data_IF_999054141225
#
_entry.id   IF_999054141225
#
_cell.length_a   1.000
_cell.length_b   1.000
_cell.length_c   1.000
_cell.angle_alpha   90.00
_cell.angle_beta   90.00
_cell.angle_gamma   90.00
#
_symmetry.space_group_name_H-M   'P 1'
#
loop_
_entity.id
_entity.type
_entity.pdbx_description
1 polymer ?
#
# COMPACT_ATOMS: atom_id res chain seq x y z
N UNK A 1 0.88 32.87 11.80
CA UNK A 1 1.75 32.05 10.97
C UNK A 1 2.97 32.72 9.92
N UNK A 2 3.95 32.50 9.46
CA UNK A 2 4.68 33.21 8.35
C UNK A 2 4.25 32.81 6.91
N UNK A 3 4.05 33.48 6.06
CA UNK A 3 3.42 33.13 4.94
C UNK A 3 4.78 33.08 3.51
N UNK A 4 4.97 31.97 4.12
CA UNK A 4 6.22 31.98 2.54
C UNK A 4 5.56 31.95 1.11
N UNK A 5 6.85 32.88 0.88
CA UNK A 5 6.84 32.63 -1.21
C UNK A 5 6.85 30.95 -1.30
N UNK A 6 6.39 30.45 -2.21
CA UNK A 6 6.71 29.14 -2.45
C UNK A 6 6.93 28.98 -4.32
N UNK A 7 8.09 28.47 -4.31
CA UNK A 7 8.38 28.50 -5.57
C UNK A 7 7.87 27.24 -6.03
N UNK A 8 6.78 26.67 -6.67
CA UNK A 8 6.66 25.54 -8.18
C UNK A 8 7.29 25.07 -8.64
N UNK A 9 8.00 23.60 -8.60
CA UNK A 9 8.45 23.35 -9.24
C UNK A 9 7.51 21.70 -9.81
N UNK A 10 8.13 21.61 -11.10
CA UNK A 10 6.99 20.38 -11.83
C UNK A 10 8.17 19.52 -12.60
N UNK A 11 8.64 18.57 -12.10
CA UNK A 11 9.78 17.61 -11.93
C UNK A 11 9.60 16.28 -12.79
N UNK A 12 10.02 16.23 -14.16
CA UNK A 12 10.38 14.58 -15.25
C UNK A 12 11.03 13.64 -14.34
N UNK A 13 11.84 13.75 -13.13
CA UNK A 13 12.25 12.60 -12.68
C UNK A 13 11.70 12.43 -11.17
N UNK A 14 12.01 11.51 -10.56
CA UNK A 14 12.27 11.51 -9.34
C UNK A 14 14.39 11.84 -8.82
N UNK A 15 14.92 11.49 -9.84
CA UNK A 15 16.38 12.19 -9.92
C UNK A 15 16.47 13.21 -10.01
N UNK A 16 15.78 14.05 -10.27
CA UNK A 16 15.67 15.69 -10.58
C UNK A 16 15.66 16.43 -8.26
N UNK A 17 15.89 15.72 -7.73
CA UNK A 17 15.62 16.19 -6.77
C UNK A 17 16.47 15.37 -5.57
N UNK A 18 17.24 16.32 -4.86
CA UNK A 18 18.18 15.29 -3.79
C UNK A 18 17.61 14.34 -3.23
N UNK A 19 18.22 12.91 -3.00
CA UNK A 19 17.55 12.39 -2.19
C UNK A 19 17.65 12.42 -0.89
N UNK A 20 18.76 13.38 -0.09
CA UNK A 20 18.75 13.63 0.80
C UNK A 20 17.33 14.07 1.09
N UNK A 21 17.33 15.28 0.22
CA UNK A 21 15.96 16.71 0.79
C UNK A 21 14.57 15.73 0.71
N UNK A 22 14.10 14.77 -0.11
CA UNK A 22 13.25 14.15 -0.31
C UNK A 22 13.41 13.05 0.92
N UNK A 23 14.19 12.15 1.14
CA UNK A 23 14.25 11.23 2.46
C UNK A 23 14.06 12.12 3.73
N UNK A 24 14.54 13.00 3.93
CA UNK A 24 14.46 14.38 4.90
C UNK A 24 13.14 14.61 5.40
N UNK A 25 12.20 14.53 4.46
CA UNK A 25 10.34 14.95 4.18
C UNK A 25 9.62 13.82 4.43
N UNK A 26 9.93 12.34 4.06
CA UNK A 26 9.43 11.70 4.59
C UNK A 26 9.43 11.09 5.67
N UNK A 27 10.94 11.15 6.51
CA UNK A 27 11.33 11.16 8.13
C UNK A 27 10.48 12.14 8.97
N UNK A 28 9.63 13.08 8.42
CA UNK A 28 9.25 13.93 9.27
C UNK A 28 7.49 13.40 8.98
N UNK A 29 7.62 12.44 8.25
CA UNK A 29 5.80 11.98 8.26
C UNK A 29 5.26 10.78 9.25
N UNK A 30 3.92 10.90 9.75
CA UNK A 30 3.87 9.85 10.68
C UNK A 30 3.50 8.52 10.06
N UNK A 31 3.00 8.54 9.16
CA UNK A 31 3.03 6.99 8.41
C UNK A 31 3.76 7.05 6.99
N UNK A 32 5.20 7.57 7.53
CA UNK A 32 6.24 6.57 6.06
C UNK A 32 5.97 5.35 5.84
N UNK A 33 6.29 5.43 4.58
CA UNK A 33 6.53 3.94 3.90
C UNK A 33 7.50 3.17 3.34
N UNK A 34 8.33 2.37 3.48
CA UNK A 34 9.59 2.41 2.51
C UNK A 34 9.36 2.49 0.97
N UNK A 35 7.95 2.32 0.45
CA UNK A 35 8.01 2.52 -1.06
C UNK A 35 7.95 4.00 -1.38
N UNK A 36 7.84 5.09 -0.68
CA UNK A 36 8.07 6.56 -0.62
C UNK A 36 8.97 7.20 -0.50
N UNK A 37 10.58 6.04 -0.38
CA UNK A 37 11.41 6.59 -0.47
C UNK A 37 12.13 6.88 -2.09
N UNK A 38 12.84 7.85 -1.75
CA UNK A 38 13.60 8.36 -3.37
C UNK A 38 14.09 6.76 -4.00
N UNK A 39 15.32 6.59 -3.76
CA UNK A 39 15.45 5.01 -4.11
C UNK A 39 14.69 4.38 -4.96
N UNK A 40 13.23 4.16 -3.96
CA UNK A 40 12.42 3.02 -4.04
C UNK A 40 11.57 3.75 -6.06
N UNK A 41 11.69 5.26 -5.40
CA UNK A 41 10.46 5.65 -6.56
C UNK A 41 11.93 5.68 -7.87
N UNK A 42 13.13 5.98 -7.53
CA UNK A 42 13.91 5.97 -8.78
C UNK A 42 14.33 4.72 -9.28
N UNK A 43 14.19 3.53 -8.29
CA UNK A 43 14.18 2.22 -8.94
C UNK A 43 12.77 1.92 -10.57
N UNK A 44 12.00 2.33 -9.82
CA UNK A 44 10.62 2.32 -10.91
C UNK A 44 10.77 2.74 -12.29
N UNK A 45 11.42 4.05 -11.79
CA UNK A 45 11.69 4.83 -13.24
C UNK A 45 12.88 4.75 -13.74
N UNK A 46 13.61 4.15 -13.26
CA UNK A 46 14.88 3.78 -13.74
C UNK A 46 15.14 2.51 -14.78
N UNK A 47 14.20 1.69 -14.04
CA UNK A 47 14.29 0.14 -14.39
C UNK A 47 13.01 0.58 -15.80
N UNK A 48 12.44 1.11 -16.26
CA UNK A 48 11.88 1.65 -17.40
C UNK A 48 10.25 1.22 -16.71
N UNK A 49 9.87 0.40 -15.24
CA UNK A 49 8.58 0.14 -14.95
C UNK A 49 7.41 1.46 -14.66
N UNK A 50 8.07 2.26 -14.05
CA UNK A 50 6.97 3.63 -14.30
C UNK A 50 7.40 4.33 -15.06
N UNK A 51 6.99 4.56 -16.24
CA UNK A 51 7.71 5.80 -17.25
C UNK A 51 6.52 6.15 -18.13
N UNK A 52 6.21 6.99 -19.14
CA UNK A 52 5.53 7.17 -20.20
C UNK A 52 5.34 6.51 -21.02
N UNK A 53 6.11 5.30 -20.97
CA UNK A 53 6.16 4.11 -22.09
C UNK A 53 5.30 3.23 -21.94
N UNK A 54 5.26 3.29 -20.17
CA UNK A 54 3.95 2.48 -19.22
C UNK A 54 2.91 2.73 -18.66
N UNK A 55 2.84 4.40 -19.15
CA UNK A 55 1.26 5.61 -19.34
C UNK A 55 1.31 5.77 -17.65
N UNK A 56 2.59 5.73 -16.86
CA UNK A 56 3.03 6.51 -15.76
C UNK A 56 4.16 7.48 -15.91
N UNK A 57 3.91 8.66 -16.66
CA UNK A 57 4.35 9.97 -16.93
C UNK A 57 4.88 10.60 -15.92
N UNK A 58 6.17 10.51 -15.19
CA UNK A 58 6.49 11.25 -13.92
C UNK A 58 6.62 12.78 -14.17
N UNK A 59 5.56 13.21 -13.03
CA UNK A 59 5.45 14.77 -13.18
C UNK A 59 5.27 15.15 -11.39
N UNK A 60 6.56 14.98 -11.01
CA UNK A 60 7.11 15.46 -9.02
C UNK A 60 6.34 16.47 -8.91
N UNK A 61 5.46 17.06 -8.37
CA UNK A 61 5.27 18.50 -7.69
C UNK A 61 6.40 18.43 -6.51
N UNK A 62 7.16 19.85 -6.55
CA UNK A 62 7.61 20.23 -5.52
C UNK A 62 7.67 21.98 -4.90
N UNK A 63 7.77 22.06 -3.96
CA UNK A 63 7.64 23.12 -3.59
C UNK A 63 9.08 23.76 -2.82
N UNK A 64 9.66 24.85 -2.59
CA UNK A 64 10.79 25.40 -2.40
C UNK A 64 10.41 26.82 -1.78
N UNK A 65 11.86 27.08 -0.82
CA UNK A 65 12.10 28.23 -0.13
C UNK A 65 13.36 28.82 0.05
N UNK A 66 13.73 29.66 -1.19
CA UNK A 66 15.10 29.29 -1.89
C UNK A 66 15.46 28.31 -2.03
N UNK A 67 16.17 27.55 -1.55
CA UNK A 67 17.17 25.97 -1.98
C UNK A 67 16.93 25.33 -1.07
N UNK A 68 16.10 25.49 -0.35
CA UNK A 68 15.29 24.19 0.72
C UNK A 68 13.97 23.91 0.06
N UNK A 69 13.83 22.73 0.09
CA UNK A 69 12.21 21.54 0.35
C UNK A 69 11.29 22.00 1.13
N UNK A 70 10.53 22.68 0.83
CA UNK A 70 9.05 22.54 1.84
C UNK A 70 8.53 21.10 1.79
N UNK A 71 8.00 20.92 0.67
CA UNK A 71 7.04 19.69 0.37
C UNK A 71 7.48 19.33 -0.26
N UNK A 72 6.44 18.19 -1.18
CA UNK A 72 7.18 17.21 -2.48
C UNK A 72 5.86 15.97 -2.31
N UNK A 73 5.51 15.58 -3.92
CA UNK A 73 4.92 14.69 -3.72
C UNK A 73 4.74 14.19 -5.18
N UNK A 74 4.65 12.49 -5.50
CA UNK A 74 5.29 11.94 -6.77
C UNK A 74 3.96 12.09 -7.39
N UNK A 75 3.57 12.81 -8.09
CA UNK A 75 2.54 13.07 -9.01
C UNK A 75 3.03 12.49 -10.88
N UNK A 76 1.87 11.54 -11.43
CA UNK A 76 1.93 10.84 -12.65
C UNK A 76 0.81 11.66 -13.54
N UNK A 77 1.33 11.71 -15.00
CA UNK A 77 0.20 11.86 -16.13
C UNK A 77 0.13 10.53 -16.33
N UNK A 78 -1.20 10.01 -16.18
CA UNK A 78 -1.81 8.56 -16.56
C UNK A 78 -2.33 8.87 -18.14
N UNK A 79 -2.25 7.41 -18.80
CA UNK A 79 -2.97 7.52 -19.93
C UNK A 79 -4.27 6.25 -19.49
N UNK A 80 -4.09 5.94 -18.72
CA UNK A 80 -4.86 4.36 -18.60
C UNK A 80 -5.02 4.01 -16.80
N UNK A 81 -5.66 3.27 -16.05
CA UNK A 81 -6.10 3.40 -14.85
C UNK A 81 -5.70 2.24 -14.60
N UNK A 82 -4.34 0.88 -15.08
CA UNK A 82 -3.87 -0.04 -14.88
C UNK A 82 -2.58 0.31 -13.60
N UNK A 83 -2.67 -0.41 -13.03
CA UNK A 83 -1.50 -0.75 -11.50
C UNK A 83 -1.95 0.60 -10.90
N UNK A 84 -3.15 0.93 -10.75
CA UNK A 84 -3.52 2.17 -9.49
C UNK A 84 -4.11 1.47 -8.06
N UNK A 85 -4.99 -0.10 -8.74
CA UNK A 85 -5.55 -0.68 -7.40
C UNK A 85 -6.69 0.36 -6.71
N UNK A 86 -7.31 1.46 -7.09
CA UNK A 86 -8.50 2.11 -6.92
C UNK A 86 -9.16 2.33 -7.96
N UNK A 87 -9.88 1.37 -8.51
CA UNK A 87 -10.40 1.55 -9.49
C UNK A 87 -11.53 2.66 -10.19
N UNK A 88 -11.53 3.64 -11.18
CA UNK A 88 -12.20 4.65 -11.91
C UNK A 88 -12.73 4.11 -12.95
N UNK A 89 -12.86 3.04 -14.12
CA UNK A 89 -13.28 2.52 -15.05
C UNK A 89 -14.59 3.30 -15.41
N UNK A 90 -15.59 3.01 -14.37
CA UNK A 90 -16.59 3.82 -14.47
C UNK A 90 -17.15 5.19 -14.90
N UNK A 91 -16.24 5.72 -14.11
CA UNK A 91 -15.98 7.38 -14.47
C UNK A 91 -15.55 7.52 -16.03
N UNK A 92 -14.06 6.43 -16.04
CA UNK A 92 -13.45 7.04 -17.78
C UNK A 92 -14.71 6.51 -18.48
N UNK A 93 -15.46 5.50 -18.76
CA UNK A 93 -16.80 4.64 -19.83
C UNK A 93 -17.60 6.12 -19.73
N UNK A 94 -18.05 6.77 -18.40
CA UNK A 94 -18.99 7.74 -18.23
C UNK A 94 -18.17 9.21 -19.29
N UNK A 95 -17.10 9.42 -19.41
CA UNK A 95 -16.43 10.22 -20.12
C UNK A 95 -16.67 10.20 -21.47
N UNK A 96 -16.12 8.86 -21.86
CA UNK A 96 -16.41 8.47 -23.38
C UNK A 96 -17.29 8.02 -23.80
N UNK A 97 -18.80 7.93 -22.91
CA UNK A 97 -20.39 7.74 -23.35
C UNK A 97 -20.92 9.51 -23.75
N UNK A 98 -19.95 10.21 -23.38
CA UNK A 98 -20.44 11.61 -23.59
C UNK A 98 -19.36 12.36 -24.61
N UNK A 99 -18.48 11.63 -25.37
CA UNK A 99 -17.52 12.29 -25.80
C UNK A 99 -16.00 13.27 -25.93
N UNK A 100 -16.10 12.80 -24.24
CA UNK A 100 -14.99 13.74 -23.68
C UNK A 100 -14.34 12.89 -23.52
N UNK A 101 -12.50 13.17 -23.15
CA UNK A 101 -11.49 12.82 -23.06
C UNK A 101 -11.23 12.46 -21.31
N UNK A 102 -11.06 11.42 -20.92
CA UNK A 102 -10.87 11.23 -19.71
C UNK A 102 -9.12 10.94 -19.14
N UNK A 103 -8.73 10.48 -20.16
CA UNK A 103 -7.15 10.88 -20.18
C UNK A 103 -7.17 11.63 -21.01
N UNK A 104 -5.47 12.31 -20.54
CA UNK A 104 -4.67 11.99 -19.47
C UNK A 104 -5.28 12.78 -18.28
N UNK A 105 -4.95 12.24 -17.24
CA UNK A 105 -5.37 12.64 -15.92
C UNK A 105 -3.97 12.37 -15.01
N UNK A 106 -4.40 13.41 -13.47
CA UNK A 106 -3.27 13.56 -12.90
C UNK A 106 -2.92 12.41 -11.77
N UNK A 107 -2.51 11.71 -11.27
CA UNK A 107 -2.37 10.75 -9.93
C UNK A 107 -1.28 11.04 -9.20
N UNK A 108 -1.59 11.18 -7.82
CA UNK A 108 -0.05 10.81 -6.72
C UNK A 108 -0.43 9.48 -6.06
N UNK A 109 0.19 8.86 -6.25
CA UNK A 109 0.47 7.88 -5.90
C UNK A 109 1.78 6.60 -6.12
N UNK A 110 1.74 5.91 -5.18
CA UNK A 110 3.22 4.56 -5.60
C UNK A 110 2.65 3.97 -6.90
N UNK A 111 3.49 3.90 -8.24
CA UNK A 111 3.16 2.87 -8.51
C UNK A 111 3.16 1.52 -8.70
N UNK A 112 1.78 0.75 -8.91
CA UNK A 112 1.78 -0.74 -8.69
C UNK A 112 1.86 -0.92 -7.20
N UNK A 113 1.90 -0.20 -6.13
CA UNK A 113 1.90 -0.63 -4.82
C UNK A 113 0.88 0.21 -4.07
N UNK A 114 -0.58 -0.88 -3.59
CA UNK A 114 -1.78 -0.44 -3.10
C UNK A 114 -1.61 -0.35 -1.79
N UNK A 115 -0.19 0.57 -0.79
CA UNK A 115 0.19 0.42 0.85
C UNK A 115 -0.53 1.52 0.75
N UNK A 116 -1.56 1.74 1.87
CA UNK A 116 -1.46 3.28 2.70
C UNK A 116 -0.23 4.10 3.32
N UNK A 117 -0.38 5.17 3.08
CA UNK A 117 0.74 6.41 3.77
C UNK A 117 0.71 7.58 3.54
N UNK A 118 2.09 7.85 3.65
CA UNK A 118 2.20 9.43 2.96
C UNK A 118 2.25 9.65 1.92
N UNK A 119 1.68 10.52 0.77
CA UNK A 119 1.70 11.19 -0.33
C UNK A 119 2.40 12.10 -0.59
N UNK A 120 1.99 13.14 0.43
CA UNK A 120 1.93 14.44 0.26
C UNK A 120 2.78 14.78 1.60
N UNK A 121 4.73 14.52 1.21
CA UNK A 121 5.19 15.17 2.05
C UNK A 121 5.73 16.77 2.06
N UNK A 122 5.95 17.10 3.66
CA UNK A 122 5.52 18.33 3.81
C UNK A 122 6.43 18.49 5.55
N UNK A 123 6.57 19.64 5.63
CA UNK A 123 7.98 19.99 6.65
C UNK A 123 6.85 21.08 7.96
N UNK A 124 5.52 21.12 7.46
CA UNK A 124 4.12 20.82 8.28
C UNK A 124 2.84 21.14 7.42
N UNK A 125 1.40 21.61 7.97
CA UNK A 125 0.55 21.55 7.89
C UNK A 125 0.30 22.76 6.48
N UNK A 126 1.02 23.96 6.94
CA UNK A 126 0.84 24.83 5.81
C UNK A 126 1.09 24.51 4.11
N UNK A 127 2.47 23.94 4.44
CA UNK A 127 3.43 23.47 3.32
C UNK A 127 2.51 22.64 2.83
N UNK A 128 1.96 21.65 3.63
CA UNK A 128 1.06 20.17 2.61
C UNK A 128 -0.26 20.90 2.28
N UNK A 129 -0.92 22.01 2.96
CA UNK A 129 -1.66 22.56 2.33
C UNK A 129 -1.53 22.99 1.14
N UNK A 130 -0.19 24.12 0.61
CA UNK A 130 -0.12 24.77 -0.40
C UNK A 130 0.29 23.90 -1.38
N UNK A 131 0.69 22.47 -1.46
CA UNK A 131 1.02 21.73 -2.08
C UNK A 131 -0.13 20.87 -2.94
N UNK A 132 -1.05 20.59 -2.23
CA UNK A 132 -2.75 20.32 -2.52
C UNK A 132 -2.95 21.80 -3.92
N UNK A 133 -2.91 22.93 -2.92
CA UNK A 133 -3.45 23.63 -4.01
C UNK A 133 -2.53 23.79 -5.30
N UNK A 134 -1.14 23.74 -5.40
CA UNK A 134 -0.19 23.78 -6.39
C UNK A 134 -0.60 22.35 -7.56
N UNK A 135 -0.85 21.33 -6.73
CA UNK A 135 -1.43 20.36 -7.40
C UNK A 135 -2.77 20.32 -8.17
N UNK A 136 -3.79 21.22 -7.69
CA UNK A 136 -5.05 21.45 -8.00
C UNK A 136 -5.07 22.44 -9.12
N UNK A 137 -4.21 23.61 -9.06
CA UNK A 137 -3.58 24.80 -9.92
C UNK A 137 -3.06 24.10 -11.16
N UNK A 138 -2.03 23.38 -11.00
CA UNK A 138 -2.01 22.57 -12.18
C UNK A 138 -2.15 21.58 -12.84
N UNK A 139 -2.83 20.68 -12.57
CA UNK A 139 -3.81 20.00 -13.33
C UNK A 139 -5.52 20.69 -13.52
N UNK A 140 -5.30 22.30 -13.65
CA UNK A 140 -6.42 23.09 -13.95
C UNK A 140 -5.69 23.75 -15.59
N UNK A 141 -4.23 23.98 -15.19
CA UNK A 141 -3.42 24.40 -16.13
C UNK A 141 -3.11 23.51 -17.40
N UNK A 142 -2.97 22.39 -17.26
CA UNK A 142 -2.33 21.55 -17.59
C UNK A 142 -4.22 20.74 -18.63
N UNK A 143 -5.01 21.63 -18.40
CA UNK A 143 -6.70 21.31 -18.88
C UNK A 143 -6.69 19.41 -18.68
N UNK A 144 -6.26 18.82 -17.35
CA UNK A 144 -6.70 17.46 -17.22
C UNK A 144 -7.67 17.30 -16.56
N UNK A 145 -8.40 16.02 -16.89
CA UNK A 145 -9.84 15.46 -16.88
C UNK A 145 -9.69 15.51 -15.19
N UNK A 146 -8.93 15.57 -14.71
CA UNK A 146 -9.36 14.80 -13.32
C UNK A 146 -7.42 14.87 -12.40
N UNK A 147 -7.45 14.40 -10.66
CA UNK A 147 -6.69 14.38 -9.86
C UNK A 147 -7.43 13.79 -8.62
N UNK A 148 -6.36 12.47 -8.64
CA UNK A 148 -6.35 11.62 -7.78
C UNK A 148 -5.36 11.53 -6.95
N UNK A 149 -5.86 11.20 -5.99
CA UNK A 149 -4.37 11.00 -4.27
C UNK A 149 -4.92 9.76 -3.86
N UNK A 150 -4.01 8.22 -3.65
CA UNK A 150 -4.75 7.23 -3.70
C UNK A 150 -3.93 6.90 -2.07
N UNK A 151 -4.67 6.12 -1.70
CA UNK A 151 -4.13 5.74 -0.50
C UNK A 151 -3.75 6.46 0.63
N UNK A 152 -4.26 7.31 1.49
CA UNK A 152 -3.52 8.70 1.60
C UNK A 152 -3.59 8.22 3.48
N UNK A 153 -2.59 9.25 3.93
CA UNK A 153 -2.26 9.12 5.48
C UNK A 153 -3.48 10.21 5.65
N UNK A 154 -3.86 9.97 7.30
CA UNK A 154 -4.57 10.91 7.60
C UNK A 154 -4.83 12.43 7.24
N UNK A 155 -3.54 12.91 7.70
CA UNK A 155 -3.27 14.80 7.10
C UNK A 155 -3.11 14.86 6.10
N UNK A 156 -2.84 13.94 5.40
CA UNK A 156 -3.26 14.10 3.30
C UNK A 156 -4.81 14.03 3.05
N UNK A 157 -5.35 13.10 3.61
CA UNK A 157 -6.95 13.16 3.39
C UNK A 157 -6.90 14.31 4.02
N UNK A 158 -7.06 14.93 5.21
CA UNK A 158 -7.45 16.76 6.25
C UNK A 158 -7.32 17.31 4.75
N UNK A 159 -5.88 17.52 4.41
CA UNK A 159 -5.63 18.90 3.38
C UNK A 159 -6.17 18.34 2.44
N UNK A 160 -6.53 17.10 1.71
CA UNK A 160 -7.56 17.70 0.48
C UNK A 160 -9.00 17.59 0.41
N UNK A 161 -9.50 17.20 1.68
CA UNK A 161 -10.76 17.48 2.17
C UNK A 161 -11.08 19.02 2.11
N UNK A 162 -10.04 19.44 2.76
CA UNK A 162 -10.03 21.33 3.08
C UNK A 162 -9.84 22.07 2.00
N UNK A 163 -9.40 21.25 0.78
CA UNK A 163 -9.04 22.13 -0.29
C UNK A 163 -10.19 21.92 -1.10
N UNK A 164 -11.43 21.21 -0.64
CA UNK A 164 -12.75 20.81 -1.79
C UNK A 164 -12.54 19.09 -2.70
N UNK A 165 -12.07 18.43 -2.15
CA UNK A 165 -11.50 17.21 -3.14
C UNK A 165 -12.82 15.92 -2.25
N UNK A 166 -13.22 14.95 -2.79
CA UNK A 166 -14.17 14.31 -2.74
C UNK A 166 -13.13 12.95 -2.22
N UNK A 167 -13.73 12.38 -1.23
CA UNK A 167 -13.37 11.09 -0.76
C UNK A 167 -13.83 9.85 -1.43
N UNK A 168 -13.24 9.07 -1.75
CA UNK A 168 -13.49 7.71 -1.19
C UNK A 168 -13.06 6.40 -0.87
N UNK A 169 -13.69 5.74 0.09
CA UNK A 169 -12.75 5.09 1.31
C UNK A 169 -13.12 3.54 0.41
N UNK A 170 -12.17 3.14 0.98
CA UNK A 170 -12.05 1.28 0.29
C UNK A 170 -11.91 0.36 1.47
N UNK A 171 -10.90 -1.18 1.33
CA UNK A 171 -11.03 -1.98 2.75
C UNK A 171 -9.80 -2.48 2.20
N UNK A 172 -9.05 -2.71 3.36
CA UNK A 172 -8.01 -3.63 3.33
C UNK A 172 -7.99 -4.20 4.49
N UNK A 173 -7.06 -5.29 4.81
CA UNK A 173 -7.18 -6.08 5.88
C UNK A 173 -5.65 -6.17 6.61
N UNK A 174 -5.43 -6.02 7.99
CA UNK A 174 -4.13 -5.68 8.48
C UNK A 174 -4.44 -6.71 9.66
N UNK A 175 -2.80 -7.26 9.71
CA UNK A 175 -2.89 -7.60 11.46
C UNK A 175 -1.88 -6.73 12.44
N UNK A 176 -2.14 -6.70 13.65
CA UNK A 176 -1.90 -6.12 14.51
C UNK A 176 -1.34 -6.96 15.70
N UNK A 177 0.00 -7.08 15.85
CA UNK A 177 0.74 -7.50 17.23
C UNK A 177 0.43 -7.16 18.48
N UNK A 178 -1.28 -7.09 18.44
CA UNK A 178 -1.63 -6.03 19.65
C UNK A 178 -2.67 -8.00 20.58
N UNK A 179 -2.39 -8.10 21.51
CA UNK A 179 -2.96 -8.70 22.81
C UNK A 179 -4.43 -8.13 23.24
N UNK A 180 -5.45 -8.69 23.19
CA UNK A 180 -6.90 -7.45 23.53
C UNK A 180 -6.58 -7.34 24.91
N UNK A 181 -6.75 -6.54 25.93
CA UNK A 181 -6.16 -6.13 27.26
C UNK A 181 -6.96 -6.96 27.92
N UNK A 182 -7.45 -7.91 28.90
CA UNK A 182 -7.99 -8.93 29.96
C UNK A 182 -7.68 -8.10 31.14
N UNK A 183 -6.46 -7.43 31.40
CA UNK A 183 -6.94 -6.73 32.53
C UNK A 183 -5.47 -5.49 32.91
N UNK A 184 -5.76 -4.70 33.58
CA UNK A 184 -4.65 -3.54 33.72
C UNK A 184 -2.96 -4.03 33.83
N UNK A 185 -2.11 -4.14 33.09
CA UNK A 185 -0.84 -4.27 33.26
C UNK A 185 -0.63 -5.89 32.48
N UNK A 186 -1.13 -6.38 31.63
CA UNK A 186 -1.43 -7.51 31.02
C UNK A 186 -0.39 -6.97 29.59
N UNK A 187 -0.19 -8.48 29.13
CA UNK A 187 0.70 -8.42 28.01
C UNK A 187 -0.02 -7.59 27.02
N UNK A 188 0.36 -7.13 25.96
CA UNK A 188 0.12 -6.03 25.28
C UNK A 188 0.51 -6.62 23.10
N UNK A 189 1.39 -7.23 23.49
CA UNK A 189 1.77 -7.91 21.98
C UNK A 189 1.48 -9.66 21.88
N UNK A 190 1.75 -10.40 21.24
CA UNK A 190 1.84 -11.75 21.26
C UNK A 190 3.53 -12.14 21.16
N UNK A 191 3.53 -13.27 22.36
CA UNK A 191 5.09 -13.93 23.17
C UNK A 191 5.76 -14.30 21.64
N UNK A 192 4.37 -15.40 20.84
CA UNK A 192 4.90 -16.04 19.85
C UNK A 192 3.67 -16.34 19.05
N UNK A 193 3.93 -17.38 18.01
CA UNK A 193 3.24 -17.73 17.09
C UNK A 193 1.48 -18.59 17.69
N UNK A 194 2.32 -19.27 18.97
CA UNK A 194 1.44 -20.10 19.54
C UNK A 194 -0.09 -19.26 20.48
N UNK A 195 0.68 -18.47 21.26
CA UNK A 195 -0.14 -17.41 21.74
C UNK A 195 -1.20 -16.67 20.81
N UNK A 196 -0.09 -15.87 19.83
CA UNK A 196 -1.34 -15.69 18.93
C UNK A 196 -2.57 -16.93 18.53
N UNK A 197 -2.00 -17.84 18.15
CA UNK A 197 -2.83 -18.65 18.13
C UNK A 197 -3.71 -19.05 19.09
N UNK A 198 -3.48 -19.18 20.33
CA UNK A 198 -4.62 -18.98 21.14
C UNK A 198 -5.23 -17.76 21.55
N UNK A 199 -5.24 -17.11 20.78
CA UNK A 199 -6.52 -15.88 20.89
C UNK A 199 -7.40 -15.71 20.05
N UNK A 200 -7.49 -16.80 19.03
CA UNK A 200 -8.25 -16.93 17.64
C UNK A 200 -9.33 -17.87 18.15
N UNK A 201 -10.84 -17.56 17.91
CA UNK A 201 -11.97 -18.83 18.17
C UNK A 201 -11.32 -20.45 17.83
N UNK A 202 -11.41 -20.99 18.30
CA UNK A 202 -11.14 -22.37 18.18
C UNK A 202 -11.33 -23.02 16.92
N UNK A 203 -12.09 -22.70 15.66
CA UNK A 203 -12.69 -23.52 14.85
C UNK A 203 -11.02 -22.38 13.05
N UNK A 204 -11.08 -21.45 13.62
CA UNK A 204 -9.79 -20.49 12.73
C UNK A 204 -8.45 -20.79 13.31
N UNK A 205 -8.14 -21.40 14.62
CA UNK A 205 -7.29 -21.96 15.05
C UNK A 205 -6.91 -23.13 14.44
N UNK A 206 -7.91 -24.22 14.55
CA UNK A 206 -7.99 -25.52 14.18
C UNK A 206 -7.40 -25.55 12.55
N UNK A 207 -8.33 -24.50 11.89
CA UNK A 207 -8.23 -24.95 10.21
C UNK A 207 -6.59 -23.97 10.13
N UNK A 208 -6.44 -23.07 10.84
CA UNK A 208 -4.68 -22.81 10.32
C UNK A 208 -3.63 -24.11 11.05
N UNK A 209 -4.02 -24.32 11.82
CA UNK A 209 -2.67 -25.22 12.05
C UNK A 209 -2.97 -26.85 11.06
N UNK A 210 -3.62 -26.81 10.31
CA UNK A 210 -4.21 -27.93 9.97
C UNK A 210 -3.67 -27.69 8.20
N UNK A 211 -3.84 -26.32 7.91
CA UNK A 211 -3.05 -25.44 6.62
C UNK A 211 -1.68 -25.81 6.66
N UNK A 212 -1.08 -25.37 8.23
CA UNK A 212 0.43 -25.72 8.26
C UNK A 212 1.16 -27.05 8.34
N UNK A 213 0.06 -27.93 8.85
CA UNK A 213 0.83 -29.16 8.95
C UNK A 213 0.37 -30.02 7.58
N UNK A 214 -0.22 -29.55 6.54
CA UNK A 214 -1.09 -29.76 5.02
C UNK A 214 0.78 -29.54 4.36
N UNK A 215 1.22 -28.09 4.70
CA UNK A 215 2.66 -28.09 4.34
C UNK A 215 3.93 -28.71 4.45
N UNK A 216 3.51 -28.57 5.77
CA UNK A 216 4.75 -29.49 6.88
C UNK A 216 4.48 -31.18 6.15
N UNK A 217 4.02 -31.87 5.63
CA UNK A 217 3.47 -33.17 5.53
C UNK A 217 3.45 -33.64 3.97
N UNK A 218 3.73 -32.26 3.10
CA UNK A 218 4.34 -31.98 1.92
C UNK A 218 5.81 -32.54 1.33
N UNK A 219 6.01 -32.10 2.58
CA UNK A 219 8.08 -32.07 3.10
C UNK A 219 8.27 -30.39 2.69
N UNK A 220 7.46 -29.77 2.46
CA UNK A 220 8.28 -28.21 2.46
C UNK A 220 8.60 -27.47 3.42
N UNK A 221 10.09 -26.95 3.28
CA UNK A 221 10.43 -26.48 4.15
C UNK A 221 10.84 -24.74 4.00
N UNK A 222 10.87 -24.03 4.79
CA UNK A 222 11.14 -22.42 4.49
C UNK A 222 12.54 -22.01 4.94
N UNK A 223 13.19 -20.83 4.32
CA UNK A 223 13.97 -20.29 4.73
C UNK A 223 13.67 -19.13 4.50
N UNK A 224 14.04 -18.15 5.32
CA UNK A 224 14.03 -16.77 5.57
C UNK A 224 15.16 -16.20 4.95
N UNK A 225 15.23 -14.91 5.04
CA UNK A 225 16.93 -14.25 4.17
C UNK A 225 15.96 -12.52 4.45
N UNK A 226 16.72 -11.79 4.78
CA UNK A 226 16.65 -10.69 5.23
C UNK A 226 17.76 -9.19 4.80
N UNK A 227 17.63 -8.16 4.07
CA UNK A 227 18.43 -7.36 3.56
C UNK A 227 19.59 -8.28 2.55
N UNK A 228 21.02 -7.87 2.91
CA UNK A 228 21.86 -8.26 2.39
C UNK A 228 22.23 -9.89 2.16
N UNK A 229 21.34 -10.35 3.10
CA UNK A 229 21.20 -12.15 3.36
C UNK A 229 20.57 -12.53 1.96
N UNK A 230 19.90 -11.76 1.34
CA UNK A 230 18.78 -12.33 0.34
C UNK A 230 19.94 -12.04 -1.18
N UNK A 231 20.15 -13.73 -1.07
CA UNK A 231 21.21 -13.52 -2.13
C UNK A 231 20.54 -13.02 -3.77
N UNK A 232 21.49 -13.04 -4.89
CA UNK A 232 21.33 -12.70 -6.34
C UNK A 232 20.29 -13.87 -6.68
N UNK A 233 20.81 -15.07 -6.47
CA UNK A 233 20.11 -16.10 -6.74
C UNK A 233 18.65 -16.45 -6.69
N UNK A 234 18.77 -15.89 -4.86
CA UNK A 234 17.05 -16.19 -4.59
C UNK A 234 16.40 -14.56 -5.12
N UNK A 235 17.08 -13.90 -5.22
CA UNK A 235 16.37 -12.72 -6.06
C UNK A 235 15.59 -12.93 -7.52
N UNK A 236 16.70 -14.06 -7.86
CA UNK A 236 16.38 -14.56 -9.30
C UNK A 236 15.18 -15.37 -9.38
N UNK A 237 15.19 -16.29 -8.51
CA UNK A 237 14.39 -17.22 -7.93
C UNK A 237 12.97 -16.81 -7.45
N UNK A 238 12.78 -15.79 -6.68
CA UNK A 238 11.83 -15.07 -6.60
C UNK A 238 11.46 -14.32 -7.53
N UNK A 239 11.90 -13.85 -8.38
CA UNK A 239 11.82 -12.73 -10.37
C UNK A 239 11.35 -14.33 -10.76
N UNK A 240 11.69 -15.37 -10.81
CA UNK A 240 10.65 -16.28 -11.50
C UNK A 240 9.54 -16.72 -11.09
N UNK A 241 9.28 -16.92 -9.90
CA UNK A 241 7.98 -17.26 -8.98
C UNK A 241 6.86 -15.85 -9.37
N UNK A 242 7.36 -14.40 -9.24
CA UNK A 242 6.49 -13.50 -8.78
C UNK A 242 5.83 -13.09 -10.40
N UNK A 243 6.75 -13.53 -11.55
CA UNK A 243 6.73 -14.05 -13.46
C UNK A 243 5.54 -14.61 -13.49
N UNK A 244 5.97 -15.71 -12.74
CA UNK A 244 4.54 -17.03 -13.22
C UNK A 244 3.28 -16.67 -12.89
N UNK A 245 2.86 -16.12 -11.91
CA UNK A 245 1.83 -15.87 -10.77
C UNK A 245 1.43 -14.93 -11.96
N UNK A 246 1.77 -13.62 -12.71
CA UNK A 246 1.41 -12.78 -13.30
C UNK A 246 0.62 -13.49 -15.00
N UNK A 247 2.07 -14.30 -15.59
CA UNK A 247 1.51 -15.07 -16.55
C UNK A 247 0.41 -15.87 -16.48
N UNK A 248 0.35 -16.60 -15.50
CA UNK A 248 -0.61 -17.64 -14.82
C UNK A 248 -2.17 -17.08 -14.87
N UNK A 249 -2.24 -15.62 -14.77
CA UNK A 249 -3.30 -14.38 -14.83
C UNK A 249 -4.07 -13.77 -16.17
N UNK A 250 -2.83 -14.29 -17.02
CA UNK A 250 -2.84 -14.08 -18.71
C UNK A 250 -2.06 -12.37 -18.88
N UNK A 251 -1.39 -11.84 -17.66
CA UNK A 251 -1.06 -10.41 -17.70
C UNK A 251 0.72 -10.37 -17.49
N UNK A 252 0.93 -9.66 -18.34
CA UNK A 252 2.28 -8.80 -18.06
C UNK A 252 2.82 -8.66 -16.61
N UNK A 253 3.93 -8.72 -15.87
CA UNK A 253 4.11 -8.16 -14.75
C UNK A 253 4.48 -7.02 -14.81
N UNK A 254 3.94 -5.74 -14.27
CA UNK A 254 4.60 -4.76 -13.89
C UNK A 254 5.75 -3.92 -13.99
N UNK A 255 6.14 -5.20 -12.97
CA UNK A 255 7.46 -4.90 -12.53
C UNK A 255 8.49 -6.07 -13.36
N UNK A 256 9.89 -5.30 -13.50
CA UNK A 256 10.77 -5.98 -14.30
C UNK A 256 11.89 -6.72 -13.29
N UNK A 257 13.07 -7.46 -13.98
CA UNK A 257 13.70 -8.08 -12.97
C UNK A 257 15.28 -6.83 -12.80
N UNK A 258 15.34 -5.91 -13.67
CA UNK A 258 16.00 -4.85 -13.16
C UNK A 258 15.21 -4.10 -12.08
N UNK A 259 14.27 -3.79 -12.08
CA UNK A 259 13.30 -2.79 -10.62
C UNK A 259 14.19 -3.89 -9.41
N UNK A 260 13.76 -5.39 -9.05
CA UNK A 260 14.27 -5.70 -8.26
C UNK A 260 15.95 -5.79 -7.79
N UNK A 261 16.60 -5.65 -8.63
CA UNK A 261 18.14 -5.90 -8.51
C UNK A 261 18.67 -4.17 -8.30
N UNK A 262 17.95 -3.49 -8.64
CA UNK A 262 18.21 -1.91 -8.34
C UNK A 262 17.70 -1.89 -6.98
N UNK A 263 16.62 -2.14 -6.14
CA UNK A 263 16.14 -2.38 -4.98
C UNK A 263 17.31 -3.35 -3.80
N UNK A 264 17.65 -4.44 -4.49
CA UNK A 264 18.68 -5.08 -4.15
C UNK A 264 19.50 -4.90 -3.18
N UNK A 265 20.36 -3.34 -3.85
CA UNK A 265 21.66 -2.86 -4.24
C UNK A 265 21.17 -1.15 -3.22
N UNK A 266 20.06 -0.46 -3.47
CA UNK A 266 19.81 0.66 -2.82
C UNK A 266 19.10 0.56 -1.63
N UNK A 267 18.34 -0.46 -1.41
CA UNK A 267 17.69 -0.35 0.08
C UNK A 267 17.42 -1.85 0.25
N UNK A 268 18.62 -2.82 0.57
CA UNK A 268 18.21 -4.28 0.55
C UNK A 268 17.71 -4.48 2.40
N UNK A 269 18.02 -3.15 2.98
CA UNK A 269 17.47 -3.69 4.32
C UNK A 269 15.64 -3.20 4.12
N UNK A 270 15.50 -2.74 3.24
CA UNK A 270 13.38 -2.72 3.27
C UNK A 270 12.76 -4.14 2.49
N UNK A 271 13.96 -5.78 2.62
CA UNK A 271 13.16 -6.75 1.90
C UNK A 271 13.47 -7.70 3.07
N UNK A 272 12.20 -8.49 3.37
CA UNK A 272 12.44 -10.10 3.68
C UNK A 272 11.75 -10.82 2.98
N UNK A 273 12.58 -11.81 2.26
CA UNK A 273 12.51 -13.08 1.59
C UNK A 273 11.83 -14.45 2.12
N UNK A 274 10.91 -14.76 2.63
CA UNK A 274 10.01 -16.82 2.38
C UNK A 274 10.52 -17.07 1.31
N UNK A 275 11.66 -18.44 1.15
CA UNK A 275 11.85 -19.44 0.10
C UNK A 275 11.32 -20.37 1.00
N UNK A 276 9.74 -21.19 0.23
CA UNK A 276 9.69 -22.43 0.01
C UNK A 276 10.39 -23.71 -0.47
N UNK A 277 11.26 -24.40 0.38
CA UNK A 277 11.61 -25.69 -0.31
C UNK A 277 11.20 -26.93 -0.47
N UNK A 278 11.36 -27.71 -1.41
CA UNK A 278 11.03 -29.40 -1.34
C UNK A 278 11.89 -30.13 -2.06
N UNK A 279 12.56 -30.94 -1.08
CA UNK A 279 13.33 -31.88 -1.20
C UNK A 279 14.75 -31.32 -1.60
N UNK A 280 14.58 -29.84 -0.80
CA UNK A 280 16.59 -29.35 -1.01
C UNK A 280 16.28 -28.66 -2.52
N UNK A 281 14.85 -28.28 -3.23
CA UNK A 281 15.02 -27.44 -4.01
C UNK A 281 14.09 -26.64 -3.56
N UNK A 282 14.56 -24.69 -4.14
CA UNK A 282 13.07 -23.98 -3.95
C UNK A 282 11.96 -24.21 -5.01
N UNK A 283 10.71 -24.00 -4.31
CA UNK A 283 9.79 -24.13 -5.54
C UNK A 283 8.65 -23.32 -5.06
N UNK A 284 8.52 -21.74 -4.15
CA UNK A 284 7.95 -21.13 -4.46
C UNK A 284 8.60 -19.64 -3.63
N UNK A 285 8.26 -18.50 -3.51
CA UNK A 285 8.57 -17.26 -2.76
C UNK A 285 8.14 -16.26 -2.42
N UNK A 286 7.86 -15.99 -1.01
CA UNK A 286 7.69 -14.98 -1.00
C UNK A 286 8.15 -13.45 -0.35
N UNK A 287 7.88 -11.97 -1.11
CA UNK A 287 8.76 -11.16 -0.77
C UNK A 287 7.64 -10.07 -0.07
N UNK A 288 8.31 -9.96 1.05
CA UNK A 288 7.59 -8.90 2.52
C UNK A 288 8.46 -7.58 2.22
N UNK A 289 8.08 -6.27 2.08
CA UNK A 289 8.45 -5.09 2.03
C UNK A 289 8.56 -4.96 3.53
N UNK A 290 9.56 -4.60 4.34
CA UNK A 290 9.34 -3.96 6.00
C UNK A 290 10.14 -2.72 6.23
N UNK A 291 9.19 -2.22 7.60
CA UNK A 291 9.95 -0.49 7.69
C UNK A 291 10.23 -1.18 9.28
N UNK A 292 11.31 -1.16 9.42
CA UNK A 292 12.19 -1.92 11.18
C UNK A 292 12.34 -0.89 12.15
N UNK A 293 12.23 0.51 11.11
CA UNK A 293 12.01 1.86 12.06
C UNK A 293 10.71 1.89 13.30
N UNK A 294 9.68 1.21 12.04
CA UNK A 294 8.24 1.59 12.40
C UNK A 294 7.25 0.10 12.34
N UNK A 295 8.10 -0.46 12.92
CA UNK A 295 8.08 -2.02 12.96
C UNK A 295 6.66 -2.85 12.19
N UNK A 296 6.72 -2.39 10.98
CA UNK A 296 5.32 -2.32 10.10
C UNK A 296 6.15 -3.35 9.01
N UNK A 297 5.49 -4.58 8.78
CA UNK A 297 5.85 -5.57 7.20
C UNK A 297 4.43 -5.63 6.37
N UNK A 298 4.92 -5.72 5.47
CA UNK A 298 3.47 -5.27 4.57
C UNK A 298 4.17 -6.51 3.06
N UNK A 299 2.76 -7.12 2.81
CA UNK A 299 2.78 -8.59 2.13
C UNK A 299 2.94 -7.86 0.67
N UNK A 300 3.95 -8.01 -0.24
CA UNK A 300 3.97 -7.62 -1.28
C UNK A 300 3.71 -8.61 -2.64
N UNK A 301 4.72 -9.43 -2.88
CA UNK A 301 4.53 -10.29 -3.51
C UNK A 301 5.03 -11.94 -3.69
N UNK A 302 4.04 -12.97 -4.46
CA UNK A 302 3.78 -13.89 -4.28
C UNK A 302 4.28 -14.73 -5.63
N UNK A 303 4.55 -15.96 -5.56
CA UNK A 303 4.82 -16.84 -6.88
C UNK A 303 5.20 -18.40 -6.15
N UNK A 304 4.90 -19.36 -6.61
CA UNK A 304 5.15 -20.44 -7.04
C UNK A 304 5.56 -21.27 -7.94
N UNK A 305 6.73 -22.20 -8.32
CA UNK A 305 6.48 -23.07 -9.42
C UNK A 305 6.27 -23.96 -9.09
N UNK A 306 5.77 -24.80 -8.44
CA UNK A 306 4.96 -26.24 -7.90
C UNK A 306 3.37 -25.65 -6.91
N UNK A 307 2.30 -26.48 -7.14
CA UNK A 307 1.26 -26.32 -6.78
C UNK A 307 1.69 -27.48 -5.79
N UNK A 308 1.09 -26.79 -3.89
CA UNK A 308 0.73 -27.44 -3.05
C UNK A 308 -0.06 -26.94 -2.07
N UNK A 309 -0.63 -27.96 -2.20
CA UNK A 309 -1.80 -27.44 -0.85
C UNK A 309 -1.37 -26.15 0.30
N UNK A 310 -2.15 -25.20 -0.12
CA UNK A 310 -1.70 -24.33 1.52
C UNK A 310 -1.06 -23.38 1.54
N UNK A 311 0.41 -23.44 0.29
CA UNK A 311 1.54 -22.95 0.18
C UNK A 311 1.38 -21.64 0.38
N UNK A 312 0.72 -21.09 -0.43
CA UNK A 312 0.27 -19.54 -0.29
C UNK A 312 -0.32 -18.67 0.87
N UNK A 313 -0.89 -19.39 2.00
CA UNK A 313 -0.96 -19.03 2.71
C UNK A 313 0.11 -19.53 4.05
N UNK A 314 0.65 -20.60 3.89
CA UNK A 314 1.87 -20.16 4.81
C UNK A 314 3.17 -19.53 4.74
N UNK A 315 3.45 -19.44 3.21
CA UNK A 315 4.06 -18.19 2.82
C UNK A 315 4.06 -16.68 2.94
N UNK A 316 2.49 -16.77 2.62
CA UNK A 316 2.31 -15.07 2.80
C UNK A 316 1.97 -14.05 3.80
N UNK A 317 0.96 -15.63 4.81
CA UNK A 317 0.84 -15.27 6.32
C UNK A 317 1.19 -15.58 7.38
N UNK A 318 1.21 -16.95 7.46
CA UNK A 318 2.04 -17.91 8.41
C UNK A 318 3.54 -17.39 9.02
N UNK A 319 3.94 -17.20 8.55
CA UNK A 319 5.75 -17.18 8.19
C UNK A 319 5.72 -16.16 8.48
N UNK A 320 5.32 -14.97 7.66
CA UNK A 320 5.20 -13.75 7.94
C UNK A 320 4.88 -13.00 9.45
N UNK A 321 3.45 -13.63 9.87
CA UNK A 321 3.05 -13.55 11.18
C UNK A 321 4.26 -13.92 12.08
N UNK A 322 4.55 -14.83 12.03
CA UNK A 322 5.59 -15.72 12.75
C UNK A 322 6.91 -14.63 13.11
N UNK A 323 7.11 -14.37 11.96
CA UNK A 323 8.65 -13.82 12.05
C UNK A 323 8.25 -11.89 12.79
N UNK A 324 6.80 -11.64 11.89
CA UNK A 324 6.72 -10.30 12.89
C UNK A 324 6.31 -10.43 14.51
N UNK A 325 6.00 -11.53 15.12
CA UNK A 325 5.88 -11.64 16.49
C UNK A 325 7.37 -11.42 16.85
N UNK A 326 8.51 -13.14 15.94
CA UNK A 326 9.65 -12.89 16.69
C UNK A 326 10.60 -11.61 17.15
N UNK A 327 10.18 -10.78 15.51
CA UNK A 327 11.08 -9.87 15.67
C UNK A 327 10.09 -8.55 15.96
N UNK A 328 9.23 -8.20 16.88
CA UNK A 328 8.62 -7.37 17.25
C UNK A 328 7.62 -6.49 16.98
N UNK A 329 7.63 -6.52 15.40
CA UNK A 329 7.22 -5.95 14.16
C UNK A 329 5.47 -5.56 15.13
N UNK A 330 5.03 -4.71 14.31
CA UNK A 330 3.28 -4.27 15.54
C UNK A 330 2.46 -4.56 14.56
N UNK A 331 2.64 -3.95 12.86
CA UNK A 331 2.01 -4.54 11.91
C UNK A 331 2.05 -5.27 10.63
N UNK A 332 1.30 -5.87 10.10
CA UNK A 332 1.84 -6.83 9.15
C UNK A 332 0.04 -6.38 8.14
N UNK A 333 0.37 -5.63 7.10
CA UNK A 333 -0.25 -5.46 5.89
C UNK A 333 -0.67 -6.61 5.04
N UNK A 334 -1.69 -6.96 4.48
CA UNK A 334 -2.15 -8.41 3.62
C UNK A 334 -2.29 -7.51 2.42
N UNK A 335 -1.69 -6.26 2.01
CA UNK A 335 -2.77 -5.77 0.51
C UNK A 335 -3.60 -5.96 -0.03
N UNK A 336 -4.17 -5.45 -0.81
CA UNK A 336 -5.04 -4.76 -1.39
C UNK A 336 -5.85 -6.45 -1.65
N UNK A 337 -7.59 -5.86 -1.10
CA UNK A 337 -8.55 -7.53 -1.78
C UNK A 337 -8.33 -8.56 -0.30
N UNK A 338 -9.53 -9.19 0.05
CA UNK A 338 -9.25 -10.94 0.11
C UNK A 338 -10.03 -10.84 1.54
N UNK A 339 -11.29 -10.90 1.74
CA UNK A 339 -12.24 -11.23 3.00
C UNK A 339 -11.38 -12.57 3.71
N UNK A 340 -10.43 -13.50 2.79
CA UNK A 340 -10.41 -15.01 3.30
C UNK A 340 -9.17 -14.64 4.05
N UNK A 341 -8.67 -13.05 4.06
CA UNK A 341 -7.19 -12.59 5.24
C UNK A 341 -8.15 -12.61 6.66
N UNK A 342 -9.63 -12.56 6.60
CA UNK A 342 -9.55 -11.99 8.13
C UNK A 342 -9.64 -13.59 8.97
N UNK A 343 -9.73 -14.85 8.25
CA UNK A 343 -9.69 -16.00 8.86
C UNK A 343 -8.48 -16.02 9.54
N UNK A 344 -7.38 -15.57 9.09
CA UNK A 344 -5.75 -15.51 9.71
C UNK A 344 -5.92 -14.37 10.48
N UNK A 345 -7.00 -13.63 10.84
CA UNK A 345 -6.96 -12.37 11.84
C UNK A 345 -6.34 -11.13 11.29
N UNK A 346 -6.08 -11.30 9.79
CA UNK A 346 -5.74 -9.91 9.36
C UNK A 346 -7.54 -9.07 9.50
N UNK A 347 -7.69 -7.83 10.05
CA UNK A 347 -8.66 -7.25 10.55
C UNK A 347 -8.95 -5.92 9.00
N UNK A 348 -10.59 -5.89 8.84
CA UNK A 348 -10.95 -4.90 7.96
C UNK A 348 -10.08 -3.43 8.51
N UNK A 349 -9.21 -3.18 7.83
CA UNK A 349 -8.91 -1.27 7.75
C UNK A 349 -9.61 -0.48 6.49
N UNK A 350 -10.04 0.87 7.01
CA UNK A 350 -10.71 1.57 5.91
C UNK A 350 -9.14 2.24 5.38
N UNK A 351 -9.33 2.61 4.00
CA UNK A 351 -8.07 2.87 3.20
C UNK A 351 -8.80 4.53 2.45
N UNK A 352 -8.48 5.33 2.26
CA UNK A 352 -9.00 6.58 1.85
C UNK A 352 -8.04 7.18 0.64
N UNK A 353 -8.96 7.61 -0.34
CA UNK A 353 -8.71 8.14 -1.67
C UNK A 353 -9.05 9.71 -1.41
N UNK A 354 -8.43 10.58 -2.20
CA UNK A 354 -9.05 12.10 -2.34
C UNK A 354 -9.22 12.29 -4.13
N UNK A 355 -10.31 12.71 -4.69
CA UNK A 355 -10.21 13.00 -5.90
C UNK A 355 -10.94 14.31 -6.18
N UNK A 356 -10.42 15.00 -7.73
CA UNK A 356 -10.98 16.00 -8.27
C UNK A 356 -10.94 15.87 -9.88
N UNK A 357 -12.26 16.43 -9.86
CA UNK A 357 -12.90 16.05 -11.54
C UNK A 357 -13.17 17.42 -11.63
N UNK A 358 -12.27 17.81 -13.11
CA UNK A 358 -12.21 19.60 -13.72
C UNK A 358 -13.94 19.35 -14.22
N UNK A 359 -14.45 18.63 -15.03
CA UNK A 359 -15.99 18.70 -15.23
C UNK A 359 -17.03 18.88 -14.23
N UNK A 360 -18.00 19.91 -13.83
CA UNK A 360 -18.70 20.06 -12.55
C UNK A 360 -20.14 19.06 -12.36
N UNK A 361 -20.37 18.71 -13.74
CA UNK A 361 -21.56 17.77 -13.73
C UNK A 361 -21.47 16.55 -13.92
N UNK A 362 -19.57 16.05 -14.06
CA UNK A 362 -19.42 14.61 -13.44
C UNK A 362 -18.68 14.86 -11.92
N UNK A 363 -17.98 15.75 -11.61
CA UNK A 363 -17.69 15.92 -9.87
C UNK A 363 -18.77 15.77 -9.06
N UNK A 364 -20.35 16.54 -9.75
CA UNK A 364 -21.60 16.08 -8.76
C UNK A 364 -22.05 15.09 -9.18
N UNK A 365 -21.66 13.95 -10.22
CA UNK A 365 -22.41 12.85 -10.20
C UNK A 365 -21.32 11.58 -9.70
N UNK A 366 -20.06 11.91 -9.63
CA UNK A 366 -19.68 11.10 -8.89
C UNK A 366 -19.51 11.18 -7.20
N UNK A 367 -19.58 12.64 -6.76
CA UNK A 367 -20.10 13.17 -5.45
C UNK A 367 -21.01 12.12 -5.02
N UNK A 368 -22.62 12.01 -5.69
CA UNK A 368 -23.75 11.58 -5.36
C UNK A 368 -23.01 10.02 -5.19
N UNK A 369 -22.10 9.27 -6.03
CA UNK A 369 -21.78 8.11 -6.22
C UNK A 369 -21.35 7.62 -5.00
N UNK A 370 -20.38 8.31 -4.65
CA UNK A 370 -18.89 8.73 -3.60
C UNK A 370 -19.61 8.46 -2.71
N UNK A 371 -21.06 8.95 -2.28
CA UNK A 371 -21.72 9.46 -0.81
C UNK A 371 -22.34 7.94 -0.39
N UNK A 372 -23.36 7.14 -1.61
CA UNK A 372 -23.74 6.13 -1.54
C UNK A 372 -23.18 4.72 -1.84
N UNK A 373 -21.38 4.73 -2.17
CA UNK A 373 -20.25 3.83 -1.76
C UNK A 373 -19.98 3.80 -0.53
N UNK A 374 -20.01 5.19 -0.49
CA UNK A 374 -19.28 5.37 1.12
C UNK A 374 -20.11 5.23 2.04
N UNK A 375 -21.97 4.92 2.55
CA UNK A 375 -22.15 4.40 3.16
C UNK A 375 -22.17 2.57 3.21
N UNK A 376 -22.34 2.35 1.85
CA UNK A 376 -22.14 0.76 1.36
C UNK A 376 -20.70 -0.01 2.43
N UNK A 377 -19.63 0.85 2.08
CA UNK A 377 -18.83 0.34 2.93
C UNK A 377 -18.62 0.63 4.70
N UNK A 378 -19.36 1.41 5.07
CA UNK A 378 -19.30 2.24 6.30
C UNK A 378 -20.14 0.41 7.10
N UNK A 379 -21.30 0.27 6.44
CA UNK A 379 -22.18 -1.23 6.56
C UNK A 379 -21.07 -2.77 6.43
N UNK A 380 -20.09 -2.49 5.28
CA UNK A 380 -19.50 -3.41 5.44
C UNK A 380 -18.18 -3.99 6.40
N UNK A 381 -18.14 -2.48 6.81
CA UNK A 381 -16.90 -2.93 7.66
C UNK A 381 -17.73 -3.21 9.26
N UNK A 382 -18.68 -2.74 9.39
CA UNK A 382 -19.70 -3.16 10.90
C UNK A 382 -20.00 -4.76 10.45
N UNK A 383 -20.21 -5.10 9.13
CA UNK A 383 -20.72 -6.81 9.36
C UNK A 383 -19.21 -7.52 9.46
N UNK A 384 -18.03 -7.36 8.68
CA UNK A 384 -17.13 -7.81 8.82
C UNK A 384 -16.15 -7.72 10.58
N UNK A 385 -16.66 -6.54 10.98
CA UNK A 385 -16.29 -6.25 12.66
C UNK A 385 -16.94 -7.37 13.29
N UNK A 386 -18.21 -7.80 13.14
CA UNK A 386 -19.02 -8.84 13.85
C UNK A 386 -18.60 -10.29 13.49
N UNK A 387 -17.94 -10.49 12.69
CA UNK A 387 -17.27 -11.75 12.24
C UNK A 387 -16.01 -11.96 12.46
N UNK A 388 -14.80 -11.36 13.56
CA UNK A 388 -13.88 -10.97 13.95
C UNK A 388 -13.61 -12.93 14.52
N UNK A 389 -12.12 -13.05 13.84
CA UNK A 389 -11.78 -14.33 14.25
C UNK A 389 -11.25 -14.72 15.92
N UNK A 390 -10.75 -12.97 16.58
CA UNK A 390 -10.85 -13.00 17.39
C UNK A 390 -11.80 -13.67 18.88
N UNK A 391 -11.35 -13.97 20.03
CA UNK A 391 -12.60 -14.17 20.89
C UNK A 391 -12.58 -12.92 21.80
N UNK A 392 -13.61 -12.87 21.91
CA UNK A 392 -14.00 -12.03 23.50
C UNK A 392 -14.05 -10.57 22.62
N UNK A 393 -13.86 -10.30 21.35
CA UNK A 393 -13.95 -8.95 21.08
C UNK A 393 -15.50 -9.07 20.22
N UNK A 394 -16.74 -8.53 21.02
CA UNK A 394 -17.86 -7.60 20.68
C UNK A 394 -16.96 -6.60 20.65
N UNK A 395 -16.84 -5.96 19.05
CA UNK A 395 -16.40 -5.11 18.64
C UNK A 395 -16.62 -3.58 19.25
N UNK A 396 -15.53 -2.73 19.89
CA UNK A 396 -15.89 -1.60 19.83
C UNK A 396 -15.29 -1.34 18.61
N UNK A 397 -16.36 -0.23 18.17
CA UNK A 397 -16.52 0.12 16.34
C UNK A 397 -15.07 1.68 17.09
N UNK A 398 -14.57 1.41 16.32
CA UNK A 398 -13.22 1.96 15.98
C UNK A 398 -13.32 3.49 16.13
N UNK A 399 -13.02 4.30 16.85
CA UNK A 399 -13.18 5.69 17.27
C UNK A 399 -13.32 6.49 16.15
N UNK A 400 -12.54 6.12 15.13
CA UNK A 400 -12.71 6.68 13.59
C UNK A 400 -13.84 6.62 12.60
N UNK A 401 -14.83 5.66 13.19
CA UNK A 401 -15.97 5.70 12.64
C UNK A 401 -17.01 6.58 12.97
N UNK A 402 -17.04 6.97 14.30
CA UNK A 402 -17.82 8.00 15.21
C UNK A 402 -17.77 9.15 14.49
N UNK A 403 -17.19 9.59 14.06
CA UNK A 403 -17.12 11.52 13.97
C UNK A 403 -17.82 11.31 12.08
N UNK A 404 -18.30 11.18 11.05
CA UNK A 404 -19.66 12.23 10.48
C UNK A 404 -21.06 11.04 10.76
N UNK A 405 -21.81 11.59 12.05
CA UNK A 405 -23.45 11.74 12.51
C UNK A 405 -23.42 13.00 12.81
N UNK A 406 -23.26 13.89 12.27
CA UNK A 406 -24.10 15.35 12.59
C UNK A 406 -24.18 16.21 11.65
#
# INVERSE_FOLDING_TARGET
MAKFDYVTRVLNSPLDVPASDWDALLALESDPSPFMRHDYLAALQASGCATAATGWQARFVTLWVGDTLHAACPMYLKQHSYGEYVFDWAWANAYEQHGLSYYPKALVAVPFTPVPGARLLARDPAARAALVQALLQHARDEDLSSLHLLFAQPQDVAACEAAGMMLRHTVQFHWENRVAASQPGGETVFRDFDHFLASLQQEKRKKIRQERRKVAEAGVTFRCSMGKDISAQDWDFFYRCYERTYLEHGNAPYLNRDFFHRLAHSAPESWLLFVAEREGRPVAASLIGIDAAHGVAYGRYWGALERVDCLHFEACYYQPLAWCIEHGFQRFEGGAQGEHKMARALLPVRTTSAHWLAHPAFADAVERFLQREGDGIGQYLEHLSQRSPLKGTAASPDPALLHNSK
#
